data_IF_369414573575
#
_entry.id   IF_369414573575
#
_cell.length_a   1.000
_cell.length_b   1.000
_cell.length_c   1.000
_cell.angle_alpha   90.00
_cell.angle_beta   90.00
_cell.angle_gamma   90.00
#
_symmetry.space_group_name_H-M   'P 1'
#
loop_
_entity.id
_entity.type
_entity.pdbx_description
1 polymer ?
#
# COMPACT_ATOMS: atom_id res chain seq x y z
N UNK A 1 9.54 22.54 19.33
CA UNK A 1 10.19 21.70 18.17
C UNK A 1 9.52 19.95 18.49
N UNK A 2 8.37 19.83 17.87
CA UNK A 2 8.02 18.61 18.11
C UNK A 2 8.42 17.84 17.15
N UNK A 3 8.98 16.49 17.19
CA UNK A 3 9.71 15.78 16.64
C UNK A 3 8.11 15.19 15.68
N UNK A 4 7.83 15.39 14.33
CA UNK A 4 7.27 14.69 13.50
C UNK A 4 8.14 13.57 13.18
N UNK A 5 7.61 12.45 14.46
CA UNK A 5 8.03 10.89 13.87
C UNK A 5 7.21 10.94 12.71
N UNK A 6 8.52 10.33 11.63
CA UNK A 6 8.68 10.21 9.91
C UNK A 6 7.72 8.79 10.67
N UNK A 7 6.24 8.80 9.94
CA UNK A 7 5.92 7.84 9.36
C UNK A 7 6.69 6.06 8.99
N UNK A 8 6.17 5.03 9.79
CA UNK A 8 7.11 4.18 9.31
C UNK A 8 7.01 4.04 7.95
N UNK A 9 8.00 4.57 6.97
CA UNK A 9 8.46 4.23 5.51
C UNK A 9 8.40 2.66 5.48
N UNK A 10 8.03 2.34 4.21
CA UNK A 10 8.16 0.48 3.68
C UNK A 10 9.58 -0.01 4.28
N UNK A 11 9.41 -1.03 4.91
CA UNK A 11 11.14 -1.42 5.17
C UNK A 11 11.07 -2.59 4.19
N UNK A 12 12.57 -3.24 4.48
CA UNK A 12 12.58 -4.76 3.67
C UNK A 12 12.20 -5.65 4.72
N UNK A 13 12.15 -5.36 5.67
CA UNK A 13 11.03 -6.61 6.32
C UNK A 13 9.80 -6.78 5.62
N UNK A 14 9.25 -5.65 5.49
CA UNK A 14 7.93 -5.57 5.01
C UNK A 14 7.63 -6.53 3.53
N UNK A 15 8.57 -6.06 2.73
CA UNK A 15 8.73 -6.60 1.62
C UNK A 15 8.82 -8.69 1.85
N UNK A 16 9.86 -8.67 2.58
CA UNK A 16 10.44 -10.17 2.94
C UNK A 16 8.75 -11.03 4.17
N UNK A 17 7.99 -10.07 4.68
CA UNK A 17 6.80 -10.62 4.82
C UNK A 17 5.76 -11.07 3.59
N UNK A 18 6.28 -10.17 2.43
CA UNK A 18 4.95 -10.42 2.06
C UNK A 18 5.76 -10.96 0.58
N UNK A 19 6.89 -11.49 0.44
CA UNK A 19 7.70 -12.48 0.00
C UNK A 19 6.91 -13.85 -0.06
N UNK A 20 7.13 -13.67 1.49
CA UNK A 20 6.78 -15.49 2.36
C UNK A 20 5.38 -15.43 2.26
N UNK A 21 4.94 -14.77 2.16
CA UNK A 21 3.07 -14.60 2.01
C UNK A 21 2.98 -14.74 0.26
N UNK A 22 3.37 -14.56 -0.22
CA UNK A 22 3.11 -14.75 -1.65
C UNK A 22 3.82 -16.18 -1.93
N UNK A 23 4.84 -16.33 -1.82
CA UNK A 23 5.39 -17.67 -2.08
C UNK A 23 4.69 -18.87 -1.33
N UNK A 24 4.23 -18.98 -0.21
CA UNK A 24 2.70 -19.68 0.70
C UNK A 24 1.62 -19.49 -0.31
N UNK A 25 1.31 -18.95 -0.74
CA UNK A 25 -0.21 -18.69 -2.37
C UNK A 25 0.37 -19.38 -3.19
N UNK A 26 1.60 -20.24 -3.50
CA UNK A 26 2.59 -20.49 -4.73
C UNK A 26 2.89 -19.23 -5.90
N UNK A 27 2.44 -18.27 -5.14
CA UNK A 27 2.37 -17.02 -6.56
C UNK A 27 4.23 -16.44 -6.61
N UNK A 28 4.95 -16.26 -7.75
CA UNK A 28 6.04 -16.06 -8.18
C UNK A 28 5.94 -14.68 -7.24
N UNK A 29 7.28 -14.48 -6.72
CA UNK A 29 8.41 -13.43 -5.67
C UNK A 29 9.44 -13.02 -6.63
N UNK A 30 9.61 -13.23 -7.55
CA UNK A 30 10.94 -12.62 -8.37
C UNK A 30 10.67 -11.42 -8.36
N UNK A 31 9.06 -10.52 -8.77
CA UNK A 31 8.93 -9.36 -9.25
C UNK A 31 8.97 -8.48 -7.41
N UNK A 32 8.66 -9.03 -6.38
CA UNK A 32 8.99 -8.51 -5.18
C UNK A 32 10.39 -8.58 -4.66
N UNK A 33 10.86 -9.15 -5.01
CA UNK A 33 12.55 -9.50 -4.96
C UNK A 33 13.62 -8.31 -5.18
N UNK A 34 12.95 -7.96 -6.50
CA UNK A 34 13.77 -7.45 -7.31
C UNK A 34 13.10 -5.62 -6.83
N UNK A 35 11.42 -5.62 -6.10
CA UNK A 35 11.62 -4.29 -5.90
C UNK A 35 12.34 -4.13 -4.23
N UNK A 36 12.48 -5.17 -3.42
CA UNK A 36 13.38 -5.27 -2.52
C UNK A 36 14.50 -4.49 -2.90
N UNK A 37 15.66 -4.60 -4.06
CA UNK A 37 16.41 -4.80 -4.37
C UNK A 37 16.73 -3.12 -4.95
N UNK A 38 15.76 -2.97 -5.50
CA UNK A 38 14.94 -1.73 -5.77
C UNK A 38 15.11 -0.37 -5.42
N UNK A 39 14.27 -0.94 -3.74
CA UNK A 39 14.41 0.24 -2.93
C UNK A 39 15.41 0.06 -2.00
N UNK A 40 16.24 -1.05 -1.65
CA UNK A 40 17.27 -1.13 -0.53
C UNK A 40 18.02 -1.84 -0.91
N UNK A 41 18.60 -1.98 -2.33
CA UNK A 41 20.06 -1.75 -2.53
C UNK A 41 21.11 -1.26 -2.86
N UNK A 42 22.33 -1.26 -3.47
CA UNK A 42 23.08 0.15 -2.90
C UNK A 42 22.79 1.37 -4.04
N UNK A 43 22.09 1.25 -5.13
CA UNK A 43 21.38 2.00 -6.16
C UNK A 43 20.81 2.92 -5.17
N UNK A 44 20.59 4.12 -5.17
CA UNK A 44 19.83 4.95 -5.02
C UNK A 44 18.68 5.28 -6.22
N UNK A 45 17.33 4.78 -5.47
CA UNK A 45 16.45 4.75 -7.15
C UNK A 45 15.94 6.42 -7.58
N UNK A 46 15.76 6.91 -8.60
CA UNK A 46 14.69 8.01 -8.79
C UNK A 46 13.54 8.23 -8.40
N UNK A 47 12.99 9.17 -7.40
CA UNK A 47 11.99 9.31 -6.61
C UNK A 47 10.44 8.92 -7.43
N UNK A 48 10.52 8.96 -8.69
CA UNK A 48 9.45 8.20 -9.40
C UNK A 48 9.57 6.63 -9.21
N UNK A 49 11.07 6.75 -9.63
CA UNK A 49 10.89 5.04 -9.75
C UNK A 49 10.15 4.42 -8.03
N UNK A 50 11.10 4.59 -7.15
CA UNK A 50 10.63 4.53 -6.10
C UNK A 50 9.20 4.29 -5.67
N UNK A 51 8.82 4.90 -6.33
CA UNK A 51 6.90 5.83 -5.69
C UNK A 51 6.55 4.10 -6.48
N UNK A 52 6.51 4.00 -7.76
CA UNK A 52 6.14 2.99 -8.62
C UNK A 52 6.22 1.46 -7.77
N UNK A 53 7.35 1.38 -7.58
CA UNK A 53 7.33 -0.01 -6.82
C UNK A 53 6.67 0.44 -5.40
N UNK A 54 6.56 0.88 -4.65
CA UNK A 54 5.92 1.11 -3.58
C UNK A 54 4.56 1.00 -3.84
N UNK A 55 3.90 1.45 -4.68
CA UNK A 55 2.66 1.45 -5.88
C UNK A 55 2.58 -0.39 -5.37
N UNK A 56 2.95 -0.73 -6.14
CA UNK A 56 3.04 -2.18 -6.17
C UNK A 56 3.23 -3.14 -5.56
N UNK A 57 4.35 -2.39 -4.15
CA UNK A 57 4.33 -3.42 -3.02
C UNK A 57 3.22 -3.61 -2.11
N UNK A 58 2.04 -2.05 -2.10
CA UNK A 58 0.93 -1.49 -1.50
C UNK A 58 -0.06 -2.69 -2.19
N UNK A 59 -0.14 -3.02 -3.43
CA UNK A 59 -1.13 -3.18 -3.94
C UNK A 59 -1.03 -5.14 -3.62
N UNK A 60 0.39 -5.48 -4.09
CA UNK A 60 0.51 -7.06 -3.11
C UNK A 60 -0.03 -7.19 -1.63
N UNK A 61 0.21 -6.02 -0.99
CA UNK A 61 -0.05 -5.83 0.59
C UNK A 61 -1.80 -6.37 0.63
N UNK A 62 -2.49 -5.57 0.01
CA UNK A 62 -3.78 -5.61 -0.23
C UNK A 62 -4.23 -7.04 -0.63
N UNK A 63 -3.94 -7.89 -1.54
CA UNK A 63 -4.12 -9.15 -1.68
C UNK A 63 -3.70 -9.87 -0.93
N UNK A 64 -2.55 -10.18 -0.42
CA UNK A 64 -1.61 -10.56 0.94
C UNK A 64 -2.00 -10.88 2.49
N UNK A 65 -1.90 -9.60 2.58
CA UNK A 65 -2.32 -9.31 4.03
C UNK A 65 -0.52 -8.61 4.45
N UNK A 66 -0.26 -9.32 5.49
CA UNK A 66 1.18 -8.71 5.80
C UNK A 66 1.48 -7.35 6.83
N UNK A 67 2.55 -7.14 6.66
CA UNK A 67 3.41 -5.69 7.65
C UNK A 67 2.91 -4.88 7.10
N UNK A 68 3.16 -4.62 5.58
CA UNK A 68 2.65 -3.47 5.01
C UNK A 68 1.27 -3.58 4.96
N UNK A 69 0.09 -4.51 5.30
CA UNK A 69 -1.22 -3.77 5.64
C UNK A 69 -1.16 -3.56 6.23
N UNK A 70 -0.62 -4.42 7.63
CA UNK A 70 -0.82 -3.88 8.74
C UNK A 70 -0.78 -2.24 9.21
N UNK A 71 0.92 -1.59 8.35
CA UNK A 71 1.45 -0.69 8.47
C UNK A 71 0.48 0.64 7.86
N UNK A 72 -0.58 0.12 6.70
CA UNK A 72 -1.73 0.56 6.38
C UNK A 72 -2.88 1.17 7.57
N UNK A 73 -3.10 -0.18 8.26
CA UNK A 73 -4.14 -0.17 8.74
C UNK A 73 -4.03 0.25 10.43
N UNK A 74 -2.42 0.34 10.60
CA UNK A 74 -2.37 1.63 12.12
C UNK A 74 -2.65 3.01 11.56
N UNK A 75 -2.96 3.81 10.84
CA UNK A 75 -2.87 5.01 10.11
C UNK A 75 -4.62 5.13 10.29
N UNK A 76 -5.29 4.38 10.38
CA UNK A 76 -7.09 3.97 9.99
C UNK A 76 -7.47 4.10 11.41
N UNK A 77 -8.52 4.44 11.48
CA UNK A 77 -9.50 4.61 12.22
C UNK A 77 -10.50 3.53 12.69
N UNK A 78 -10.92 2.75 13.14
CA UNK A 78 -11.66 1.15 13.36
C UNK A 78 -12.45 0.95 12.11
N UNK A 79 -13.49 1.99 11.90
CA UNK A 79 -14.37 2.22 10.65
C UNK A 79 -14.09 1.86 9.29
N UNK A 80 -12.80 2.50 8.98
CA UNK A 80 -11.56 2.66 7.88
C UNK A 80 -11.12 1.29 7.77
N UNK A 81 -10.81 1.06 9.09
CA UNK A 81 -9.88 -0.84 8.80
C UNK A 81 -10.38 -1.31 8.50
N UNK A 82 -12.01 -1.66 9.06
CA UNK A 82 -13.01 -2.78 9.17
C UNK A 82 -13.40 -2.50 7.35
N UNK A 83 -13.47 -1.24 6.35
CA UNK A 83 -13.92 -0.90 5.02
C UNK A 83 -12.34 -1.47 4.26
N UNK A 84 -11.30 -1.23 4.54
CA UNK A 84 -9.64 -1.85 3.63
C UNK A 84 -9.88 -3.26 4.14
N UNK A 85 -10.28 -4.19 5.10
CA UNK A 85 -9.80 -5.49 5.32
C UNK A 85 -11.48 -6.01 3.85
N UNK A 86 -12.37 -5.28 4.62
CA UNK A 86 -14.10 -6.06 3.54
C UNK A 86 -13.44 -5.71 1.68
N UNK A 87 -12.61 -4.75 1.49
CA UNK A 87 -12.40 -4.24 0.04
C UNK A 87 -11.50 -4.17 0.03
N UNK A 88 -10.47 -4.79 0.21
CA UNK A 88 -8.31 -5.24 0.08
C UNK A 88 -8.11 -5.39 -1.94
N UNK A 89 -9.27 -6.87 -1.78
CA UNK A 89 -8.74 -7.47 -3.02
C UNK A 89 -9.65 -6.13 -4.30
N UNK A 90 -10.43 -5.80 -3.83
CA UNK A 90 -11.24 -4.78 -5.01
C UNK A 90 -10.31 -3.91 -4.97
N UNK A 91 -9.73 -3.23 -3.80
CA UNK A 91 -9.00 -1.95 -3.77
C UNK A 91 -7.48 -2.31 -4.32
N UNK A 92 -6.90 -3.63 -4.21
CA UNK A 92 -6.38 -3.52 -4.77
C UNK A 92 -6.20 -3.59 -6.39
N UNK A 93 -7.26 -4.71 -7.14
CA UNK A 93 -7.50 -4.68 -8.48
C UNK A 93 -7.74 -3.25 -8.53
N UNK A 94 -8.43 -1.97 -8.01
CA UNK A 94 -8.34 -0.68 -8.95
C UNK A 94 -7.02 0.30 -8.81
N UNK A 95 -6.23 -0.32 -7.92
CA UNK A 95 -4.87 0.92 -7.82
C UNK A 95 -4.22 0.26 -8.88
N UNK A 96 -4.08 -0.77 -9.40
CA UNK A 96 -3.29 -1.32 -10.15
C UNK A 96 -3.58 -0.96 -11.56
N UNK A 97 -5.26 -0.59 -11.76
CA UNK A 97 -5.23 0.01 -13.15
C UNK A 97 -5.45 1.51 -13.36
N UNK A 98 -5.20 2.04 -11.88
CA UNK A 98 -4.67 3.73 -12.09
C UNK A 98 -3.34 4.27 -12.71
N UNK A 99 -3.87 4.90 -13.48
CA UNK A 99 -2.78 5.95 -14.42
C UNK A 99 -2.44 6.67 -13.23
N UNK A 100 -3.27 7.79 -12.62
CA UNK A 100 -2.89 8.46 -11.36
C UNK A 100 -3.17 8.39 -10.41
N UNK A 101 -2.33 8.04 -9.24
CA UNK A 101 -2.21 7.87 -7.93
C UNK A 101 -2.31 9.27 -7.08
N UNK A 102 -3.86 9.46 -6.91
CA UNK A 102 -4.04 10.81 -6.29
C UNK A 102 -5.69 10.86 -5.03
N UNK A 103 -6.08 11.30 -4.23
CA UNK A 103 -6.54 11.04 -3.34
C UNK A 103 -8.50 10.82 -4.28
N UNK A 104 -8.42 11.88 -5.05
CA UNK A 104 -9.95 12.01 -5.56
C UNK A 104 -10.50 10.64 -6.13
N UNK A 105 -9.20 9.98 -7.67
CA UNK A 105 -9.67 8.89 -7.67
C UNK A 105 -9.92 7.88 -6.83
N UNK A 106 -9.20 7.45 -5.64
CA UNK A 106 -9.38 6.46 -5.02
C UNK A 106 -10.29 6.94 -4.08
N UNK A 107 -10.88 7.97 -3.27
CA UNK A 107 -11.90 8.58 -2.37
C UNK A 107 -13.50 8.25 -3.79
N UNK A 108 -13.67 8.41 -5.47
CA UNK A 108 -14.74 8.26 -5.55
C UNK A 108 -14.67 7.09 -5.77
N UNK A 109 -13.61 5.69 -6.66
CA UNK A 109 -14.25 4.54 -6.28
C UNK A 109 -14.36 3.64 -4.56
N UNK A 110 -13.68 4.44 -4.00
CA UNK A 110 -14.66 3.94 -2.56
C UNK A 110 -15.96 4.05 -2.38
N UNK A 111 -16.29 5.46 -2.36
CA UNK A 111 -17.68 6.19 -2.75
C UNK A 111 -18.50 5.15 -3.23
N UNK A 112 -18.12 5.18 -4.65
CA UNK A 112 -18.73 4.17 -5.68
C UNK A 112 -19.43 2.95 -5.02
N UNK A 113 -18.37 2.33 -4.42
CA UNK A 113 -18.39 1.00 -3.38
C UNK A 113 -19.09 1.32 -1.84
N UNK A 114 -20.17 2.69 -1.96
CA UNK A 114 -20.79 2.48 -0.68
C UNK A 114 -19.78 3.55 0.36
N UNK A 115 -18.71 3.42 0.45
CA UNK A 115 -17.95 3.92 1.15
C UNK A 115 -18.42 5.80 1.61
N UNK A 116 -18.39 5.64 3.24
CA UNK A 116 -19.15 7.30 3.08
C UNK A 116 -17.58 8.32 2.77
N UNK A 117 -17.99 9.49 2.89
CA UNK A 117 -16.96 10.87 2.37
C UNK A 117 -15.76 10.60 3.23
N UNK A 118 -15.67 10.36 4.35
CA UNK A 118 -14.68 10.39 5.62
C UNK A 118 -14.18 9.71 5.77
N UNK A 119 -14.41 8.15 5.76
CA UNK A 119 -13.53 7.34 5.89
C UNK A 119 -12.78 6.68 4.01
N UNK A 120 -13.56 7.42 3.36
CA UNK A 120 -13.19 7.21 1.78
C UNK A 120 -11.77 8.66 1.61
N UNK A 121 -12.05 9.43 2.20
CA UNK A 121 -10.76 10.52 2.20
C UNK A 121 -9.87 9.94 3.30
N UNK A 122 -9.95 9.34 4.38
CA UNK A 122 -8.81 8.81 5.47
C UNK A 122 -8.05 7.84 4.50
N UNK A 123 -8.78 7.03 4.27
CA UNK A 123 -8.11 5.33 3.10
C UNK A 123 -7.40 5.89 2.50
N UNK A 124 -7.90 6.78 1.10
CA UNK A 124 -7.15 7.40 0.53
C UNK A 124 -6.24 8.38 1.00
N UNK A 125 -5.52 9.27 1.73
CA UNK A 125 -4.80 9.69 2.52
C UNK A 125 -3.71 8.71 2.92
N UNK A 126 -4.06 7.81 3.55
CA UNK A 126 -3.19 6.71 4.12
C UNK A 126 -2.35 5.80 2.87
N UNK A 127 -3.68 5.43 1.81
CA UNK A 127 -2.71 5.18 0.63
C UNK A 127 -1.18 5.71 0.11
N UNK A 128 -1.86 6.79 -0.09
CA UNK A 128 -0.72 7.95 -0.60
C UNK A 128 0.74 7.95 0.62
N UNK A 129 0.44 8.13 1.44
CA UNK A 129 1.25 8.47 2.67
C UNK A 129 2.57 7.15 2.57
N UNK A 130 1.65 6.04 2.19
CA UNK A 130 3.10 4.69 2.17
C UNK A 130 3.96 5.04 1.07
N UNK A 131 3.32 5.76 -0.19
CA UNK A 131 3.76 5.55 -1.54
C UNK A 131 4.74 6.46 -1.83
N UNK A 132 4.29 7.73 -1.31
CA UNK A 132 4.93 9.09 -1.48
C UNK A 132 6.32 9.43 -0.41
#
# INVERSE_FOLDING_TARGET
MTTMTRAPVITGSDIDDLVTRVRRAAGDTTELEAAKAALFGPADPAPADARLVRQRLLTVALRHGGDLLTKLLTRLGPREIAVVRRHAHRLAHFLEGLEIWSAKPIMLSLMRSGVPYIEAESIAFAILLLVW
#
